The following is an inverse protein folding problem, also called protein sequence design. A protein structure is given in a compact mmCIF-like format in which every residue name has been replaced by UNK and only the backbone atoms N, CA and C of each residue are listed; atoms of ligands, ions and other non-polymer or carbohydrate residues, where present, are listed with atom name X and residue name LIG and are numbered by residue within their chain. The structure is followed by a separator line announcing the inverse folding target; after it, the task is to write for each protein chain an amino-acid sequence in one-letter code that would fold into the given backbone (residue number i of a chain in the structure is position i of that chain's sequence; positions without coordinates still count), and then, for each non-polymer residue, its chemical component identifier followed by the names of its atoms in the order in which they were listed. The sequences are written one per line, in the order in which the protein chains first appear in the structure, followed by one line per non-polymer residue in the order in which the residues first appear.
data_IF_367444288247
#
_entry.id   IF_367444288247
#
_cell.length_a   1.000
_cell.length_b   1.000
_cell.length_c   1.000
_cell.angle_alpha   90.00
_cell.angle_beta   90.00
_cell.angle_gamma   90.00
#
_symmetry.space_group_name_H-M   'P 1'
#
loop_
_entity.id
_entity.type
_entity.pdbx_description
1 polymer ?
#
# COMPACT_ATOMS: atom_id res chain seq x y z
N UNK A 1 -17.88 -6.52 13.41
CA UNK A 1 -19.17 -5.85 12.76
C UNK A 1 -18.82 -5.10 13.56
N UNK A 2 -19.04 -3.65 12.94
CA UNK A 2 -18.81 -2.31 13.15
C UNK A 2 -20.68 -2.05 13.50
N UNK A 3 -20.82 -1.14 15.03
CA UNK A 3 -22.10 -0.81 14.79
C UNK A 3 -22.43 0.76 15.12
N UNK A 4 -23.52 1.41 15.18
CA UNK A 4 -23.26 3.00 15.59
C UNK A 4 -23.18 2.68 17.33
N UNK A 5 -22.59 3.82 17.73
CA UNK A 5 -21.95 4.13 19.30
C UNK A 5 -23.42 4.59 19.91
N UNK A 6 -23.39 3.45 21.26
CA UNK A 6 -24.52 4.01 21.88
C UNK A 6 -24.36 4.94 23.28
N UNK A 7 -24.93 4.85 24.22
CA UNK A 7 -25.35 6.41 25.04
C UNK A 7 -23.82 5.93 26.37
N UNK A 8 -23.47 5.07 26.23
CA UNK A 8 -22.21 4.45 27.47
C UNK A 8 -21.20 4.61 26.44
N UNK A 9 -20.95 4.12 25.61
CA UNK A 9 -19.48 4.31 24.41
C UNK A 9 -18.70 5.32 25.08
N UNK A 10 -17.16 5.13 25.19
CA UNK A 10 -16.31 5.96 25.18
C UNK A 10 -15.55 6.11 23.85
N UNK A 11 -14.77 7.47 23.45
CA UNK A 11 -13.60 7.52 22.71
C UNK A 11 -12.62 6.65 22.75
N UNK A 12 -12.25 5.32 21.94
CA UNK A 12 -11.08 4.84 22.30
C UNK A 12 -11.72 3.24 22.80
N UNK A 13 -13.33 3.12 22.78
CA UNK A 13 -13.65 1.90 22.87
C UNK A 13 -13.63 0.53 21.40
N UNK A 14 -13.93 1.37 20.51
CA UNK A 14 -13.26 0.60 19.17
C UNK A 14 -11.91 1.27 18.76
N UNK A 15 -11.18 0.05 18.70
CA UNK A 15 -9.93 -0.25 18.48
C UNK A 15 -9.40 -0.98 17.16
N UNK A 16 -9.04 -0.70 16.16
CA UNK A 16 -8.58 -1.16 14.88
C UNK A 16 -6.74 -2.44 15.24
N UNK A 17 -7.19 -3.65 15.00
CA UNK A 17 -6.25 -4.41 15.18
C UNK A 17 -4.99 -3.91 13.74
N UNK A 18 -3.81 -3.01 13.91
CA UNK A 18 -3.01 -2.73 12.72
C UNK A 18 -1.97 -4.59 12.11
N UNK A 19 -1.63 -5.20 13.27
CA UNK A 19 -1.28 -6.10 12.87
C UNK A 19 -2.12 -7.32 12.11
N UNK A 20 -3.21 -7.57 11.89
CA UNK A 20 -4.30 -7.85 10.94
C UNK A 20 -4.26 -7.16 9.67
N UNK A 21 -4.32 -6.11 9.57
CA UNK A 21 -4.26 -5.29 8.49
C UNK A 21 -3.04 -5.28 7.80
N UNK A 22 -1.54 -5.75 8.43
CA UNK A 22 -0.32 -5.54 7.75
C UNK A 22 -0.45 -7.12 7.10
N UNK A 23 -1.37 -8.05 8.04
CA UNK A 23 -0.87 -9.64 7.66
C UNK A 23 -1.85 -9.83 6.05
N UNK A 24 -2.89 -9.02 6.07
CA UNK A 24 -3.95 -8.80 4.79
C UNK A 24 -2.89 -7.93 3.80
N UNK A 25 -2.09 -7.23 4.04
CA UNK A 25 -1.19 -5.91 3.15
C UNK A 25 -0.22 -7.37 2.14
N UNK A 26 0.30 -7.95 3.30
CA UNK A 26 1.25 -9.38 2.86
C UNK A 26 1.25 -10.19 1.58
N UNK A 27 -0.62 -10.60 2.60
CA UNK A 27 -1.39 -11.23 1.77
C UNK A 27 -1.26 -10.95 0.06
N UNK A 28 -1.71 -9.68 0.08
CA UNK A 28 -2.18 -8.67 -1.41
C UNK A 28 -0.54 -9.06 -2.04
N UNK A 29 0.41 -8.70 -1.55
CA UNK A 29 1.87 -8.10 -1.69
C UNK A 29 2.21 -9.75 -2.70
N UNK A 30 2.05 -10.46 -2.24
CA UNK A 30 2.69 -11.86 -2.49
C UNK A 30 1.77 -12.09 -3.99
N UNK A 31 0.85 -11.66 -4.09
CA UNK A 31 0.13 -11.58 -5.46
C UNK A 31 0.98 -10.86 -6.28
N UNK A 32 1.53 -9.62 -6.31
CA UNK A 32 2.18 -8.74 -7.08
C UNK A 32 3.37 -8.84 -7.67
N UNK A 33 3.81 -9.23 -8.47
CA UNK A 33 5.39 -8.73 -9.29
C UNK A 33 6.09 -7.69 -8.56
N UNK A 34 6.79 -8.63 -7.89
CA UNK A 34 7.93 -8.00 -7.12
C UNK A 34 8.79 -6.46 -8.26
N UNK A 35 9.57 -5.62 -7.76
CA UNK A 35 10.61 -4.56 -8.63
C UNK A 35 11.89 -5.09 -8.32
N UNK A 36 12.81 -5.15 -8.85
CA UNK A 36 12.41 -4.51 -10.33
C UNK A 36 11.74 -5.24 -11.07
N UNK A 37 11.41 -4.23 -12.22
CA UNK A 37 10.86 -4.70 -13.61
C UNK A 37 11.67 -4.84 -14.48
N UNK A 38 11.34 -5.79 -15.54
CA UNK A 38 12.05 -5.44 -17.04
C UNK A 38 13.07 -4.08 -17.43
N UNK A 39 14.25 -5.00 -17.71
CA UNK A 39 15.38 -3.84 -17.51
C UNK A 39 16.15 -3.05 -16.61
N UNK A 40 15.60 -3.97 -14.78
CA UNK A 40 16.26 -3.51 -13.67
C UNK A 40 15.93 -1.77 -13.66
N UNK A 41 14.61 -1.83 -13.63
CA UNK A 41 13.80 -0.82 -14.30
C UNK A 41 13.07 -0.84 -12.14
N UNK A 42 13.09 0.54 -11.62
CA UNK A 42 12.42 0.65 -10.53
C UNK A 42 10.89 1.13 -10.33
N UNK A 43 10.86 1.38 -11.92
CA UNK A 43 9.50 1.73 -12.39
C UNK A 43 9.36 1.12 -13.83
N UNK A 44 8.17 1.39 -15.05
CA UNK A 44 8.02 1.34 -16.15
C UNK A 44 8.04 2.92 -16.63
N UNK A 45 8.45 2.82 -17.87
CA UNK A 45 8.74 3.79 -18.53
C UNK A 45 7.74 4.90 -19.14
N UNK A 46 6.43 3.82 -19.66
CA UNK A 46 5.61 4.22 -20.30
C UNK A 46 4.43 4.62 -19.11
N UNK A 47 4.39 4.21 -17.97
CA UNK A 47 3.59 5.46 -16.63
C UNK A 47 3.95 6.84 -16.51
N UNK A 48 2.76 7.53 -17.57
CA UNK A 48 2.25 9.11 -17.31
C UNK A 48 2.45 9.00 -16.22
N UNK A 49 2.99 10.48 -15.70
CA UNK A 49 2.95 11.33 -14.58
C UNK A 49 3.19 12.87 -15.08
N UNK A 50 2.57 13.31 -14.21
CA UNK A 50 3.07 15.15 -14.02
C UNK A 50 4.28 15.89 -14.07
N UNK A 51 4.92 14.70 -13.01
CA UNK A 51 6.65 15.23 -13.28
C UNK A 51 7.46 13.99 -13.78
N UNK A 52 7.57 13.73 -14.87
CA UNK A 52 8.47 12.57 -15.62
C UNK A 52 9.94 12.94 -14.85
N UNK A 53 10.19 12.06 -14.39
CA UNK A 53 12.16 12.07 -14.08
C UNK A 53 12.54 11.73 -15.60
N UNK A 54 14.02 12.05 -15.07
CA UNK A 54 15.38 11.57 -16.07
C UNK A 54 15.51 10.23 -15.98
N UNK A 55 15.72 9.31 -17.14
CA UNK A 55 15.58 8.12 -17.65
C UNK A 55 16.41 7.45 -16.40
N UNK A 56 17.65 8.13 -16.27
CA UNK A 56 18.44 8.06 -14.79
C UNK A 56 18.03 7.14 -13.39
N UNK A 57 17.11 8.08 -13.07
CA UNK A 57 16.22 8.17 -11.80
C UNK A 57 15.52 6.51 -11.67
N UNK A 58 15.39 6.31 -13.10
CA UNK A 58 14.43 4.80 -13.32
C UNK A 58 15.43 3.54 -12.67
N UNK A 59 17.06 3.39 -12.95
CA UNK A 59 17.49 2.56 -12.50
C UNK A 59 17.01 2.40 -11.29
N UNK A 60 17.59 1.23 -10.71
CA UNK A 60 17.64 0.81 -9.25
C UNK A 60 19.27 0.63 -8.63
#
# INVERSE_FOLDING_TARGET
RLTAAEPGDQYGDVVVDTNKSFEVYKQWLELTKPAPGPGNLRRPLWLHRPVKPTPDAYQV
#
